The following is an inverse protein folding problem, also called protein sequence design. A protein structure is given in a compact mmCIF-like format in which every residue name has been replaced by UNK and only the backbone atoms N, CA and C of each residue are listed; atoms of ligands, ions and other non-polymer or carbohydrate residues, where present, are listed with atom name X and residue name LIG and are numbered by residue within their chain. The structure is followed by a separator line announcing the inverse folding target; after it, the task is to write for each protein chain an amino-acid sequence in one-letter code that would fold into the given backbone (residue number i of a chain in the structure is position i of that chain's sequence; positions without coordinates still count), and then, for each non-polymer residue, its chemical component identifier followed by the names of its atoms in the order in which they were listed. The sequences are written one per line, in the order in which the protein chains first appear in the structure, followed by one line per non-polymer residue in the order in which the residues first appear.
data_IF_026023104418
#
_entry.id   IF_026023104418
#
_cell.length_a   1.000
_cell.length_b   1.000
_cell.length_c   1.000
_cell.angle_alpha   90.00
_cell.angle_beta   90.00
_cell.angle_gamma   90.00
#
_symmetry.space_group_name_H-M   'P 1'
#
loop_
_entity.id
_entity.type
_entity.pdbx_description
1 polymer ?
#
# COMPACT_ATOMS: atom_id res chain seq x y z
N UNK A 1 49.91 22.74 23.81
CA UNK A 1 49.97 21.51 23.55
C UNK A 1 48.01 21.29 23.11
N UNK A 2 47.73 20.55 22.00
CA UNK A 2 46.45 20.85 21.34
C UNK A 2 45.98 19.52 22.02
N UNK A 3 44.66 19.99 22.22
CA UNK A 3 43.45 18.62 22.63
C UNK A 3 42.29 18.62 21.67
N UNK A 4 42.36 17.70 21.05
CA UNK A 4 41.58 17.44 19.71
C UNK A 4 39.95 17.76 19.98
N UNK A 5 39.70 18.16 19.04
CA UNK A 5 37.80 18.63 18.58
C UNK A 5 37.46 17.48 18.12
N UNK A 6 36.98 16.76 19.50
CA UNK A 6 35.83 15.36 18.76
C UNK A 6 34.87 15.94 17.20
N UNK A 7 35.26 15.92 16.23
CA UNK A 7 34.44 15.60 15.21
C UNK A 7 33.45 14.83 15.24
N UNK A 8 32.33 15.02 16.15
CA UNK A 8 31.17 14.26 15.86
C UNK A 8 31.01 13.67 14.64
N UNK A 9 30.54 12.47 13.89
CA UNK A 9 30.53 11.39 12.87
C UNK A 9 29.23 12.60 12.33
N UNK A 10 29.36 13.27 11.37
CA UNK A 10 27.71 14.11 10.41
C UNK A 10 27.22 12.53 10.01
N UNK A 11 25.98 12.32 11.23
CA UNK A 11 24.65 11.37 10.58
C UNK A 11 24.89 12.33 9.45
N UNK A 12 24.87 11.50 8.33
CA UNK A 12 24.08 11.73 6.99
C UNK A 12 22.76 10.89 7.78
N UNK A 13 21.51 12.24 7.74
CA UNK A 13 20.44 11.50 7.72
C UNK A 13 19.57 10.92 6.57
N UNK A 14 20.39 10.30 6.12
CA UNK A 14 19.85 9.36 4.71
C UNK A 14 18.42 8.89 5.67
N UNK A 15 17.90 10.15 4.68
CA UNK A 15 16.22 10.13 5.21
C UNK A 15 15.54 8.60 4.49
N UNK A 16 15.31 7.96 5.92
CA UNK A 16 14.70 6.57 5.50
C UNK A 16 13.14 6.85 5.46
N UNK A 17 12.44 6.51 4.45
CA UNK A 17 11.22 5.85 4.53
C UNK A 17 10.60 4.36 4.67
N UNK A 18 9.59 4.03 5.37
CA UNK A 18 9.09 3.03 6.05
C UNK A 18 7.72 2.83 5.43
N UNK A 19 7.59 1.52 5.10
CA UNK A 19 6.80 0.67 4.28
C UNK A 19 6.09 -0.39 4.73
N UNK A 20 4.91 -0.63 4.95
CA UNK A 20 4.22 -1.68 5.10
C UNK A 20 4.27 -2.48 3.94
N UNK A 21 4.45 -3.72 3.59
CA UNK A 21 4.62 -4.44 2.15
C UNK A 21 3.59 -5.45 2.61
N UNK A 22 3.09 -5.14 0.91
CA UNK A 22 1.91 -6.43 0.82
C UNK A 22 2.00 -6.75 -0.41
N UNK A 23 1.48 -8.37 -0.73
CA UNK A 23 1.30 -9.09 -1.54
C UNK A 23 -0.32 -8.71 -2.31
N UNK A 24 -0.36 -8.60 -4.26
CA UNK A 24 -1.40 -8.34 -4.48
C UNK A 24 -0.88 -9.30 -6.05
N UNK A 25 -1.85 -10.36 -5.83
CA UNK A 25 -1.38 -11.14 -7.31
C UNK A 25 0.32 -11.43 -7.85
N UNK A 26 0.77 -11.90 -6.49
CA UNK A 26 2.04 -12.01 -6.59
C UNK A 26 2.88 -10.74 -7.02
N UNK A 27 2.28 -9.94 -7.08
CA UNK A 27 3.21 -8.38 -6.93
C UNK A 27 3.32 -8.15 -5.59
N UNK A 28 4.85 -7.57 -5.15
CA UNK A 28 5.35 -6.82 -4.33
C UNK A 28 5.19 -5.53 -4.60
N UNK A 29 4.19 -5.05 -3.26
CA UNK A 29 4.01 -2.97 -3.16
C UNK A 29 4.24 -3.13 -1.90
N UNK A 30 4.62 -1.69 -1.68
CA UNK A 30 4.63 -0.85 -0.45
C UNK A 30 3.73 0.48 -0.01
N UNK A 31 3.03 0.31 0.92
CA UNK A 31 2.24 1.57 1.12
C UNK A 31 2.75 1.68 2.29
N UNK A 32 2.90 3.51 2.43
CA UNK A 32 3.98 4.51 3.33
C UNK A 32 3.11 3.86 4.93
N UNK A 33 4.15 3.66 5.45
CA UNK A 33 3.70 3.47 6.86
C UNK A 33 2.76 4.11 7.74
N UNK A 34 2.55 5.76 7.36
CA UNK A 34 2.13 6.65 7.76
C UNK A 34 0.50 6.80 7.40
N UNK A 35 0.05 6.31 6.12
CA UNK A 35 -1.02 5.97 5.60
C UNK A 35 -1.34 4.36 6.18
N UNK A 36 -1.32 3.78 6.87
CA UNK A 36 -1.78 2.84 7.31
C UNK A 36 -2.31 2.81 8.83
N UNK A 37 -3.13 2.34 9.13
CA UNK A 37 -3.61 2.73 10.48
C UNK A 37 -3.82 1.06 11.27
N UNK A 38 -4.00 -0.17 10.69
CA UNK A 38 -4.94 -1.33 10.97
C UNK A 38 -4.42 -2.26 10.02
N UNK A 39 -3.89 -3.23 10.12
CA UNK A 39 -3.89 -4.75 9.64
C UNK A 39 -4.53 -6.04 10.21
N UNK A 40 -5.93 -5.84 9.70
CA UNK A 40 -6.83 -6.99 9.65
C UNK A 40 -6.52 -8.36 9.18
N UNK A 41 -6.53 -9.80 9.50
CA UNK A 41 -6.46 -10.84 9.47
C UNK A 41 -7.89 -10.88 8.44
N UNK A 42 -8.86 -12.09 7.88
CA UNK A 42 -9.80 -12.33 7.22
C UNK A 42 -10.95 -12.01 7.75
N UNK A 43 -11.71 -11.15 7.26
CA UNK A 43 -12.72 -10.26 7.42
C UNK A 43 -14.11 -10.89 6.77
N UNK A 44 -15.30 -10.53 7.60
CA UNK A 44 -16.38 -10.90 6.73
C UNK A 44 -16.36 -9.55 5.93
N UNK A 45 -17.29 -9.49 4.70
CA UNK A 45 -17.29 -8.46 3.97
C UNK A 45 -18.77 -8.47 3.31
N UNK A 46 -19.65 -7.24 3.52
CA UNK A 46 -21.12 -7.03 2.92
C UNK A 46 -21.14 -6.87 2.16
N UNK A 47 -21.31 -6.91 0.98
CA UNK A 47 -21.66 -6.44 -0.87
C UNK A 47 -22.32 -5.71 -0.47
N UNK A 48 -21.91 -4.44 -1.06
CA UNK A 48 -22.65 -2.88 -1.25
C UNK A 48 -23.53 -3.13 -2.90
N UNK A 49 -25.09 -3.11 -2.47
CA UNK A 49 -25.39 -2.77 -4.05
C UNK A 49 -24.78 -2.08 -4.76
N UNK A 50 -24.86 -2.20 -6.17
CA UNK A 50 -24.73 -1.21 -7.50
C UNK A 50 -23.29 -1.13 -7.15
N UNK A 51 -22.48 -1.15 -6.23
CA UNK A 51 -21.08 -0.55 -6.50
C UNK A 51 -20.34 -1.04 -7.49
N UNK A 52 -18.98 -0.42 -8.10
CA UNK A 52 -18.50 -0.50 -8.94
C UNK A 52 -17.55 -1.56 -8.44
N UNK A 53 -17.11 -2.70 -9.37
CA UNK A 53 -16.79 -4.16 -9.65
C UNK A 53 -15.27 -3.99 -8.58
N UNK A 54 -14.23 -2.56 -8.45
CA UNK A 54 -13.33 -2.89 -7.11
C UNK A 54 -13.90 -2.70 -5.63
N UNK A 55 -14.77 -2.21 -5.13
CA UNK A 55 -15.97 -2.42 -3.96
C UNK A 55 -15.99 -3.79 -3.46
N UNK A 56 -15.53 -4.43 -3.06
CA UNK A 56 -15.56 -5.74 -2.33
C UNK A 56 -16.09 -5.38 -1.60
N UNK A 57 -17.16 -4.23 -0.73
CA UNK A 57 -18.29 -4.31 -0.48
C UNK A 57 -17.90 -3.37 1.27
N UNK A 58 -18.61 -3.73 2.18
CA UNK A 58 -18.19 -2.95 3.63
C UNK A 58 -17.97 -3.92 4.78
N UNK A 59 -16.91 -3.45 5.77
CA UNK A 59 -16.91 -4.35 7.12
C UNK A 59 -17.16 -3.10 8.06
N UNK A 60 -16.84 -4.19 8.82
CA UNK A 60 -17.51 -3.33 10.39
C UNK A 60 -16.08 -3.22 11.29
N UNK A 61 -15.84 -1.93 11.03
CA UNK A 61 -14.11 -1.69 12.22
C UNK A 61 -14.81 -1.09 13.62
N UNK A 62 -14.52 -2.00 14.28
CA UNK A 62 -15.11 -1.16 16.06
C UNK A 62 -16.08 -0.62 15.96
N UNK A 63 -17.38 -0.97 15.51
CA UNK A 63 -18.85 -0.69 15.05
C UNK A 63 -18.75 1.04 14.22
N UNK A 64 -17.94 1.06 13.66
CA UNK A 64 -18.02 2.16 12.18
C UNK A 64 -18.01 0.79 10.75
N UNK A 65 -18.88 1.52 10.41
CA UNK A 65 -18.79 0.84 8.92
C UNK A 65 -17.81 1.35 7.60
N UNK A 66 -16.77 0.66 7.08
CA UNK A 66 -15.67 0.89 6.41
C UNK A 66 -15.74 0.22 5.23
N UNK A 67 -15.37 0.85 4.11
CA UNK A 67 -15.72 0.56 2.47
C UNK A 67 -14.15 -0.17 2.11
N UNK A 68 -14.68 -1.28 1.79
CA UNK A 68 -13.64 -2.26 1.18
C UNK A 68 -13.71 -2.55 0.33
N UNK A 69 -12.06 -2.61 -0.38
CA UNK A 69 -11.63 -2.31 -1.98
C UNK A 69 -10.70 -3.38 -2.20
N UNK A 70 -11.12 -4.07 -3.23
CA UNK A 70 -11.14 -5.03 -3.46
C UNK A 70 -8.73 -4.93 -4.49
N UNK A 71 -7.71 -4.52 -4.23
CA UNK A 71 -6.54 -4.36 -4.76
C UNK A 71 -6.52 -5.18 -6.13
N UNK A 72 -6.82 -6.22 -5.93
CA UNK A 72 -6.54 -6.77 -7.53
C UNK A 72 -7.50 -6.49 -8.54
N UNK A 73 -8.61 -6.28 -8.58
CA UNK A 73 -9.80 -5.53 -8.96
C UNK A 73 -9.49 -4.17 -9.63
N UNK A 74 -8.86 -3.35 -8.65
CA UNK A 74 -8.22 -1.84 -8.48
C UNK A 74 -7.32 -1.53 -9.23
N UNK A 75 -6.38 -3.02 -9.49
CA UNK A 75 -4.77 -2.61 -10.11
C UNK A 75 -4.92 -3.31 -11.50
N UNK A 76 -6.67 -3.59 -12.35
CA UNK A 76 -6.76 -4.63 -13.28
C UNK A 76 -6.06 -6.03 -13.34
N UNK A 77 -5.69 -6.39 -11.96
CA UNK A 77 -5.17 -8.02 -11.68
C UNK A 77 -6.44 -9.32 -11.86
N UNK A 78 -6.00 -10.45 -11.69
CA UNK A 78 -6.54 -11.82 -11.83
C UNK A 78 -6.99 -11.65 -10.28
N UNK A 79 -8.70 -12.13 -10.40
CA UNK A 79 -9.25 -11.75 -9.10
C UNK A 79 -8.87 -13.17 -8.27
N UNK A 80 -8.79 -13.21 -6.92
CA UNK A 80 -8.21 -13.87 -5.73
C UNK A 80 -8.81 -15.09 -6.56
N UNK A 81 -8.49 -16.48 -6.18
CA UNK A 81 -8.86 -17.92 -5.77
C UNK A 81 -10.20 -17.98 -4.59
N UNK A 82 -11.48 -18.20 -5.24
CA UNK A 82 -12.38 -18.77 -3.61
C UNK A 82 -12.10 -19.20 -2.33
N UNK A 83 -10.87 -19.84 -2.69
CA UNK A 83 -10.43 -20.18 -1.27
C UNK A 83 -9.31 -19.80 -0.54
N UNK A 84 -8.97 -18.60 -1.05
CA UNK A 84 -7.63 -17.65 -1.01
C UNK A 84 -8.19 -16.54 0.73
N UNK A 85 -7.31 -16.90 1.77
CA UNK A 85 -7.47 -16.21 2.72
C UNK A 85 -7.09 -15.15 2.56
N UNK A 86 -7.60 -13.42 2.32
CA UNK A 86 -7.34 -12.11 2.35
C UNK A 86 -7.34 -11.48 3.96
N UNK A 87 -6.21 -10.69 3.33
CA UNK A 87 -5.82 -9.50 4.29
C UNK A 87 -6.33 -8.36 4.06
N UNK A 88 -6.69 -7.43 5.27
CA UNK A 88 -7.31 -6.18 4.86
C UNK A 88 -6.30 -5.02 5.54
N UNK A 89 -5.64 -4.05 4.81
CA UNK A 89 -4.70 -3.08 5.19
C UNK A 89 -5.63 -1.52 5.20
N UNK A 90 -5.49 -1.16 6.56
CA UNK A 90 -7.12 0.16 7.13
C UNK A 90 -5.96 0.91 6.61
N UNK A 91 -6.28 1.94 5.85
CA UNK A 91 -5.72 3.00 5.68
C UNK A 91 -6.85 4.22 5.69
N UNK A 92 -6.15 5.75 6.15
CA UNK A 92 -7.36 6.60 6.17
C UNK A 92 -6.71 7.90 5.22
N UNK A 93 -7.72 7.92 4.52
CA UNK A 93 -7.96 9.39 3.55
C UNK A 93 -9.11 10.55 3.94
N UNK A 94 -8.51 12.10 4.16
CA UNK A 94 -9.88 12.88 4.23
C UNK A 94 -10.55 12.68 6.02
N UNK A 95 -10.10 11.61 6.63
CA UNK A 95 -11.14 11.62 7.97
C UNK A 95 -11.66 9.92 7.65
N UNK A 96 -11.65 9.72 6.78
CA UNK A 96 -12.69 8.41 6.38
C UNK A 96 -11.71 7.18 6.60
N UNK A 97 -11.67 6.15 6.66
CA UNK A 97 -11.08 5.11 6.71
C UNK A 97 -11.64 3.91 5.67
N UNK A 98 -10.84 3.45 4.56
CA UNK A 98 -11.10 2.55 4.10
C UNK A 98 -9.99 1.48 4.22
N UNK A 99 -10.80 -0.04 3.82
CA UNK A 99 -10.03 -1.05 3.92
C UNK A 99 -9.45 -1.88 2.49
N UNK A 100 -8.02 -1.74 2.08
CA UNK A 100 -7.75 -2.60 1.20
C UNK A 100 -7.37 -4.21 1.07
N UNK A 101 -8.67 -4.60 0.98
CA UNK A 101 -7.97 -6.01 0.48
C UNK A 101 -6.43 -6.76 -0.32
N UNK A 102 -6.17 -7.13 0.29
CA UNK A 102 -5.06 -7.56 -0.44
C UNK A 102 -4.68 -9.26 -0.13
N UNK A 103 -3.83 -10.16 -0.93
CA UNK A 103 -3.91 -11.67 -0.82
C UNK A 103 -2.80 -11.60 0.90
N UNK A 104 -1.73 -10.97 0.76
CA UNK A 104 -0.62 -10.83 2.46
C UNK A 104 -0.42 -9.80 2.20
N UNK A 105 -0.35 -9.39 3.80
CA UNK A 105 0.86 -7.90 4.27
C UNK A 105 1.77 -8.98 4.92
N UNK A 106 2.90 -8.74 4.73
CA UNK A 106 4.09 -9.13 4.70
C UNK A 106 4.88 -8.20 5.68
N UNK A 107 6.64 -7.67 5.95
CA UNK A 107 7.33 -7.05 6.75
C UNK A 107 6.68 -5.92 6.61
N UNK A 108 7.38 -5.23 7.65
CA UNK A 108 7.39 -3.65 7.52
C UNK A 108 8.93 -3.32 7.22
N UNK A 109 9.09 -2.51 5.67
CA UNK A 109 10.36 -2.36 5.43
C UNK A 109 11.06 -0.87 5.50
N UNK A 110 11.89 -0.60 6.29
CA UNK A 110 12.94 0.73 5.93
C UNK A 110 13.57 0.64 4.39
N UNK A 111 13.63 1.75 4.19
CA UNK A 111 14.44 1.84 2.68
C UNK A 111 14.90 3.44 2.23
N UNK A 112 16.18 3.27 2.02
CA UNK A 112 16.33 4.75 2.16
C UNK A 112 16.23 5.50 0.99
N UNK A 113 15.94 6.86 1.03
CA UNK A 113 15.10 7.69 -0.05
C UNK A 113 15.73 7.97 -1.37
N UNK A 114 17.16 7.38 -1.12
CA UNK A 114 18.13 7.82 -2.45
C UNK A 114 17.79 6.64 -3.50
N UNK A 115 17.53 5.70 -2.83
CA UNK A 115 17.08 4.31 -3.45
C UNK A 115 15.32 4.02 -4.27
N UNK A 116 14.89 5.11 -4.36
CA UNK A 116 13.63 5.68 -5.29
C UNK A 116 13.75 5.99 -6.41
N UNK A 117 13.36 5.20 -6.85
CA UNK A 117 13.40 5.56 -8.83
C UNK A 117 11.88 5.65 -8.92
N UNK A 118 11.62 6.56 -10.22
CA UNK A 118 10.37 6.94 -10.68
C UNK A 118 10.19 5.51 -11.29
N UNK A 119 8.47 5.79 -11.69
CA UNK A 119 8.02 4.41 -12.10
C UNK A 119 8.89 4.24 -13.75
N UNK A 120 9.60 3.06 -14.02
CA UNK A 120 9.82 2.33 -15.26
C UNK A 120 9.05 2.55 -16.41
N UNK A 121 9.49 3.32 -17.43
CA UNK A 121 8.70 3.12 -18.63
C UNK A 121 8.08 1.64 -19.41
N UNK A 122 8.69 0.55 -18.85
CA UNK A 122 8.41 -0.90 -18.56
C UNK A 122 6.88 -1.27 -17.87
N UNK A 123 6.76 -0.40 -16.29
CA UNK A 123 5.93 -0.84 -15.77
C UNK A 123 4.66 0.12 -16.41
N UNK A 124 3.77 -1.17 -17.06
CA UNK A 124 2.38 -0.43 -17.22
C UNK A 124 1.45 0.52 -17.00
N UNK A 125 0.64 1.03 -17.69
CA UNK A 125 0.27 2.53 -17.54
C UNK A 125 -0.77 2.30 -16.50
N UNK A 126 -1.47 0.99 -16.71
CA UNK A 126 -2.43 1.21 -15.36
C UNK A 126 -1.88 0.68 -13.92
N UNK A 127 -1.06 0.03 -13.82
CA UNK A 127 -0.36 0.37 -12.66
C UNK A 127 0.19 1.48 -12.33
N UNK A 128 1.18 2.44 -13.22
CA UNK A 128 1.71 3.60 -13.13
C UNK A 128 0.82 5.14 -12.85
N UNK A 129 -0.09 4.56 -12.78
CA UNK A 129 -1.75 5.57 -12.25
C UNK A 129 -1.58 5.63 -10.96
N UNK A 130 -1.34 4.58 -10.12
CA UNK A 130 -1.42 4.26 -8.49
C UNK A 130 -0.31 4.14 -7.93
N UNK A 131 0.87 4.13 -8.79
CA UNK A 131 2.27 3.77 -8.14
C UNK A 131 2.79 5.52 -8.04
N UNK A 132 3.55 5.78 -6.64
CA UNK A 132 4.27 6.54 -6.95
C UNK A 132 5.72 6.75 -7.91
N UNK A 133 6.26 5.37 -7.64
CA UNK A 133 7.24 5.00 -8.04
C UNK A 133 8.00 3.39 -7.40
N UNK A 134 9.34 3.10 -7.46
CA UNK A 134 9.37 1.37 -6.97
C UNK A 134 10.92 1.93 -6.21
N UNK A 135 10.92 0.79 -5.60
CA UNK A 135 12.66 0.17 -5.03
C UNK A 135 12.95 -0.75 -5.72
N UNK A 136 14.15 -0.89 -5.90
CA UNK A 136 14.98 -2.16 -7.23
C UNK A 136 15.54 -3.17 -5.82
N UNK A 137 14.70 -4.01 -5.21
CA UNK A 137 15.33 -4.95 -4.32
C UNK A 137 15.95 -6.23 -5.13
N UNK A 138 16.92 -6.61 -4.25
CA UNK A 138 18.01 -7.82 -4.48
C UNK A 138 17.20 -8.83 -6.03
N UNK A 139 16.04 -9.30 -5.57
CA UNK A 139 15.44 -10.28 -6.60
C UNK A 139 13.91 -9.86 -7.02
N UNK A 140 13.74 -8.62 -6.59
CA UNK A 140 12.12 -8.16 -7.19
C UNK A 140 11.94 -6.56 -6.88
N UNK A 141 11.16 -6.27 -7.77
CA UNK A 141 10.76 -5.13 -7.67
C UNK A 141 9.62 -4.84 -6.33
N UNK A 142 9.70 -3.34 -5.27
CA UNK A 142 8.71 -3.26 -4.08
C UNK A 142 7.73 -1.92 -5.18
N UNK A 143 6.82 -2.17 -5.66
CA UNK A 143 5.85 -1.21 -6.13
C UNK A 143 5.31 0.26 -5.28
N UNK A 144 5.53 1.03 -5.03
CA UNK A 144 5.17 2.27 -3.85
C UNK A 144 3.91 2.51 -4.22
N UNK A 145 2.75 2.23 -3.99
CA UNK A 145 1.42 2.54 -3.94
C UNK A 145 1.07 3.93 -3.56
N UNK A 146 0.17 4.73 -4.49
CA UNK A 146 -0.66 6.00 -3.86
C UNK A 146 -1.80 5.36 -3.19
N UNK A 147 -1.90 5.39 -2.30
CA UNK A 147 -3.06 5.30 -1.53
C UNK A 147 -4.36 6.02 -1.53
N UNK A 148 -3.84 7.39 -2.09
CA UNK A 148 -5.06 8.47 -2.19
C UNK A 148 -5.41 8.03 -3.68
N UNK A 149 -4.73 8.22 -4.60
CA UNK A 149 -4.99 7.49 -5.75
C UNK A 149 -5.76 6.28 -6.48
N UNK A 150 -5.43 5.50 -5.28
CA UNK A 150 -6.11 4.24 -5.02
C UNK A 150 -7.63 3.98 -4.57
N UNK A 151 -7.94 5.20 -3.43
CA UNK A 151 -9.14 5.47 -2.75
C UNK A 151 -9.32 6.52 -3.72
N UNK A 152 -8.90 7.48 -4.42
CA UNK A 152 -9.67 8.14 -5.82
C UNK A 152 -10.64 7.52 -6.72
N UNK A 153 -11.67 6.89 -5.92
CA UNK A 153 -12.96 6.09 -6.39
C UNK A 153 -13.56 7.31 -6.89
N UNK A 154 -13.66 7.29 -8.62
CA UNK A 154 -14.38 8.66 -9.30
C UNK A 154 -15.72 8.79 -8.47
N UNK A 155 -15.89 10.16 -8.18
CA UNK A 155 -17.63 10.06 -7.67
C UNK A 155 -18.01 10.38 -8.99
N UNK A 156 -18.70 8.89 -9.24
CA UNK A 156 -20.42 8.91 -10.50
C UNK A 156 -21.28 9.84 -9.70
N UNK A 157 -20.54 11.04 -10.01
CA UNK A 157 -21.78 12.24 -10.35
C UNK A 157 -23.15 11.59 -11.35
#
# INVERSE_FOLDING_TARGET
MSTEVLERPAATDEEEQVFVTLTVADQLCGVPVLGVRDILGEQSITRIPLAPPEIAGSLNLRGRIVTAIDLRRRLHLAPAPANQKRMSVVAEQGGELYALLVDQVSEVMSLRASEFERNPPTLAPEWAEFSTGIYRLEDRLLVVLDVARLLALSDAA
#
